data_IF_747681867758
#
_entry.id   IF_747681867758
#
_cell.length_a   1.000
_cell.length_b   1.000
_cell.length_c   1.000
_cell.angle_alpha   90.00
_cell.angle_beta   90.00
_cell.angle_gamma   90.00
#
_symmetry.space_group_name_H-M   'P 1'
#
loop_
_entity.id
_entity.type
_entity.pdbx_description
1 polymer ?
#
# COMPACT_ATOMS: atom_id res chain seq x y z
N UNK A 1 8.93 6.18 1.98
CA UNK A 1 7.83 5.38 1.02
C UNK A 1 6.38 6.32 0.98
N UNK A 2 5.89 6.28 0.35
CA UNK A 2 4.65 6.67 0.18
C UNK A 2 4.04 5.25 -1.35
N UNK A 3 2.51 5.01 -0.36
CA UNK A 3 2.00 3.94 -1.64
C UNK A 3 0.19 4.59 -1.27
N UNK A 4 -0.44 3.68 -1.96
CA UNK A 4 -1.82 3.41 -1.79
C UNK A 4 -2.15 1.94 -2.28
N UNK A 5 -2.71 1.46 -1.83
CA UNK A 5 -2.78 -0.21 -2.17
C UNK A 5 -4.40 -0.52 -2.12
N UNK A 6 -4.70 -0.72 -3.15
CA UNK A 6 -6.38 -0.97 -3.22
C UNK A 6 -6.08 -2.54 -3.15
N UNK A 7 -7.28 -3.36 -1.83
CA UNK A 7 -7.53 -4.53 -1.96
C UNK A 7 -8.94 -4.89 -1.60
N UNK A 8 -9.09 -6.05 -2.38
CA UNK A 8 -10.48 -6.67 -1.95
C UNK A 8 -10.41 -7.57 -0.47
N UNK A 9 -11.01 -7.42 0.08
CA UNK A 9 -10.90 -8.01 1.60
C UNK A 9 -11.99 -9.45 2.05
N UNK A 10 -11.88 -9.91 2.70
CA UNK A 10 -12.94 -10.92 3.34
C UNK A 10 -12.06 -11.80 4.89
N UNK A 11 -13.34 -12.26 5.42
CA UNK A 11 -12.95 -12.60 6.86
C UNK A 11 -13.50 -13.99 6.64
N UNK A 12 -12.74 -15.23 6.64
CA UNK A 12 -13.37 -16.73 7.08
C UNK A 12 -13.89 -16.91 8.26
N UNK A 13 -14.52 -18.32 8.18
CA UNK A 13 -15.38 -18.56 9.50
C UNK A 13 -14.58 -18.59 10.74
N UNK A 14 -12.94 -18.71 10.67
CA UNK A 14 -12.26 -18.61 11.55
C UNK A 14 -12.05 -17.50 12.08
N UNK A 15 -12.39 -16.10 11.39
CA UNK A 15 -12.21 -14.61 11.63
C UNK A 15 -10.74 -14.26 11.01
N UNK A 16 -9.84 -14.84 9.98
CA UNK A 16 -8.46 -14.57 9.94
C UNK A 16 -9.03 -13.95 8.24
N UNK A 17 -8.28 -12.48 8.35
CA UNK A 17 -8.59 -12.05 7.27
C UNK A 17 -7.68 -11.99 6.15
N UNK A 18 -8.41 -11.91 4.82
CA UNK A 18 -7.70 -12.55 3.74
C UNK A 18 -7.57 -11.21 2.72
N UNK A 19 -6.79 -10.82 1.96
CA UNK A 19 -6.87 -9.74 0.94
C UNK A 19 -6.07 -10.21 -0.40
N UNK A 20 -7.10 -9.54 -1.43
CA UNK A 20 -6.37 -9.88 -2.51
C UNK A 20 -5.87 -8.20 -3.39
N UNK A 21 -5.33 -7.69 -4.06
CA UNK A 21 -4.75 -6.77 -4.44
C UNK A 21 -4.95 -6.52 -5.76
N UNK A 22 -5.67 -5.80 -5.36
CA UNK A 22 -7.06 -4.89 -6.83
C UNK A 22 -5.75 -4.25 -7.81
N UNK A 23 -5.20 -3.05 -6.66
CA UNK A 23 -4.16 -1.73 -7.57
C UNK A 23 -3.36 -1.65 -6.47
N UNK A 24 -2.47 -1.09 -7.46
CA UNK A 24 -0.74 -0.63 -6.51
C UNK A 24 -0.20 0.69 -7.40
N UNK A 25 -0.49 1.39 -6.01
CA UNK A 25 0.78 2.72 -6.27
C UNK A 25 1.48 2.89 -5.54
N UNK A 26 2.82 2.56 -5.51
CA UNK A 26 3.87 2.61 -4.52
C UNK A 26 4.90 2.85 -4.98
N UNK A 27 5.57 3.97 -4.24
CA UNK A 27 6.99 4.74 -4.93
C UNK A 27 7.96 4.80 -3.13
N UNK A 28 9.26 5.09 -3.80
CA UNK A 28 9.96 5.35 -2.70
C UNK A 28 11.10 6.76 -3.36
N UNK A 29 10.96 8.27 -2.37
CA UNK A 29 10.84 9.22 -2.32
C UNK A 29 12.70 9.04 -2.33
N UNK A 30 13.52 8.90 -2.95
CA UNK A 30 15.56 8.97 -2.67
C UNK A 30 15.51 10.46 -2.36
N UNK A 31 15.11 11.69 -3.13
CA UNK A 31 15.75 12.96 -3.56
C UNK A 31 14.75 13.97 -3.13
N UNK A 32 15.52 14.93 -2.42
CA UNK A 32 14.97 16.00 -1.73
C UNK A 32 14.43 17.18 -2.66
N UNK A 33 13.91 17.90 -2.21
CA UNK A 33 13.10 18.94 -3.42
C UNK A 33 13.92 20.14 -2.67
N UNK A 34 13.34 21.56 -3.44
CA UNK A 34 13.69 22.48 -3.20
C UNK A 34 12.88 23.56 -1.99
N UNK A 35 12.08 23.05 -2.91
CA UNK A 35 10.02 23.55 -2.31
C UNK A 35 9.10 22.58 -2.81
N UNK A 36 8.18 23.07 -2.58
CA UNK A 36 7.01 22.21 -2.23
C UNK A 36 6.07 21.75 -3.75
N UNK A 37 6.42 20.35 -4.15
CA UNK A 37 5.77 19.84 -5.45
C UNK A 37 4.59 20.07 -5.46
N UNK A 38 3.70 20.94 -5.61
CA UNK A 38 2.26 20.68 -6.20
C UNK A 38 1.51 19.86 -7.13
N UNK A 39 0.68 19.50 -6.95
CA UNK A 39 -0.56 18.57 -8.17
C UNK A 39 0.77 17.11 -7.93
N UNK A 40 1.51 16.72 -7.14
CA UNK A 40 2.48 15.42 -7.02
C UNK A 40 1.29 14.15 -7.49
N UNK A 41 1.28 13.24 -8.26
CA UNK A 41 0.10 12.04 -8.41
C UNK A 41 1.03 10.97 -8.32
N UNK A 42 0.53 9.98 -7.99
CA UNK A 42 1.06 8.42 -7.09
C UNK A 42 -0.26 7.85 -8.53
N UNK A 43 0.52 7.68 -9.55
CA UNK A 43 -0.59 6.66 -10.23
C UNK A 43 -1.19 4.91 -9.59
N UNK A 44 -1.98 5.05 -9.60
CA UNK A 44 -2.64 3.33 -9.50
C UNK A 44 -2.73 2.72 -10.44
N UNK A 45 -1.93 1.41 -10.56
CA UNK A 45 -1.58 0.08 -11.45
C UNK A 45 -2.39 -0.56 -11.07
N UNK A 46 -3.24 -1.26 -12.04
CA UNK A 46 -4.77 -2.48 -11.69
C UNK A 46 -4.33 -3.49 -12.06
N UNK A 47 -4.51 -4.61 -11.11
CA UNK A 47 -3.99 -5.96 -11.28
C UNK A 47 -2.68 -6.17 -11.02
N UNK A 48 -1.92 -7.52 -11.24
CA UNK A 48 -0.66 -8.20 -11.47
C UNK A 48 0.14 -6.81 -12.36
N UNK A 49 1.01 -6.09 -11.45
CA UNK A 49 1.90 -5.37 -12.55
C UNK A 49 3.29 -5.88 -12.12
N UNK A 50 3.50 -6.87 -12.41
CA UNK A 50 4.96 -7.60 -12.11
C UNK A 50 5.94 -7.54 -13.14
N UNK A 51 5.06 -7.87 -14.23
CA UNK A 51 5.79 -7.98 -15.82
C UNK A 51 5.66 -6.54 -16.43
N UNK A 52 5.54 -5.57 -15.78
CA UNK A 52 5.12 -4.25 -16.34
C UNK A 52 6.60 -3.29 -16.35
N UNK A 53 6.94 -2.59 -17.44
CA UNK A 53 8.00 -2.01 -17.81
C UNK A 53 8.50 -0.74 -15.98
N UNK A 54 9.42 -1.09 -15.05
CA UNK A 54 9.74 -0.12 -13.94
C UNK A 54 9.29 -0.87 -12.79
N UNK A 55 8.55 -2.09 -12.63
CA UNK A 55 8.34 -2.76 -11.89
C UNK A 55 9.47 -2.83 -10.99
N UNK A 56 9.55 -2.91 -9.51
CA UNK A 56 9.93 -3.29 -8.42
C UNK A 56 9.77 -4.34 -7.35
N UNK A 57 10.75 -4.71 -7.01
CA UNK A 57 10.36 -5.82 -6.18
C UNK A 57 9.71 -5.51 -5.01
N UNK A 58 9.89 -4.07 -4.17
CA UNK A 58 9.01 -3.42 -3.43
C UNK A 58 7.35 -3.33 -3.62
N UNK A 59 7.39 -3.22 -5.06
CA UNK A 59 5.75 -3.33 -5.11
C UNK A 59 5.12 -4.17 -5.67
N UNK A 60 5.44 -5.22 -4.93
CA UNK A 60 4.88 -6.99 -4.97
C UNK A 60 3.99 -6.79 -4.00
N UNK A 61 3.04 -8.02 -3.88
CA UNK A 61 2.41 -8.16 -2.61
C UNK A 61 2.89 -8.17 -1.54
N UNK A 62 2.48 -7.63 -0.18
CA UNK A 62 3.14 -7.71 0.98
C UNK A 62 2.97 -9.01 1.81
N UNK A 63 4.30 -9.74 1.70
CA UNK A 63 4.80 -10.62 2.58
C UNK A 63 3.98 -11.11 3.68
N UNK A 64 3.23 -12.14 4.07
CA UNK A 64 2.55 -12.60 5.06
C UNK A 64 3.14 -12.47 6.16
N UNK A 65 4.66 -12.47 6.75
CA UNK A 65 5.41 -11.92 7.74
C UNK A 65 5.29 -10.34 8.00
N UNK A 66 4.84 -9.75 6.90
CA UNK A 66 4.82 -8.02 6.63
C UNK A 66 3.14 -7.51 6.95
N UNK A 67 2.39 -8.48 7.62
CA UNK A 67 1.29 -8.38 7.10
C UNK A 67 0.86 -7.13 7.96
N UNK A 68 -0.08 -6.20 7.43
CA UNK A 68 -0.52 -5.10 8.34
C UNK A 68 -1.89 -5.85 9.60
N UNK A 69 -2.32 -5.06 10.55
CA UNK A 69 -3.34 -5.86 11.14
C UNK A 69 -4.23 -5.28 11.13
N UNK A 70 -5.75 -5.80 11.09
CA UNK A 70 -7.01 -5.12 10.83
C UNK A 70 -7.89 -6.04 11.91
N UNK A 71 -8.69 -5.72 12.66
CA UNK A 71 -9.58 -5.73 13.62
C UNK A 71 -10.54 -6.92 12.99
N UNK A 72 -10.95 -7.59 13.17
CA UNK A 72 -12.02 -8.58 12.37
C UNK A 72 -13.10 -8.52 13.22
N UNK A 73 -14.54 -9.88 12.51
CA UNK A 73 -15.50 -8.99 13.19
C UNK A 73 -15.95 -9.72 14.60
N UNK A 74 -15.05 -10.55 15.34
CA UNK A 74 -15.21 -11.39 16.47
C UNK A 74 -14.04 -10.28 17.18
N UNK A 75 -13.86 -8.82 16.91
CA UNK A 75 -13.28 -7.65 18.30
C UNK A 75 -11.79 -8.10 18.04
N UNK A 76 -11.53 -9.17 17.49
CA UNK A 76 -9.85 -9.33 17.59
C UNK A 76 -8.62 -8.84 16.70
N UNK A 77 -7.48 -8.46 16.81
CA UNK A 77 -6.34 -7.75 16.14
C UNK A 77 -5.89 -9.19 15.39
N UNK A 78 -5.55 -9.11 14.10
CA UNK A 78 -5.51 -10.00 13.41
C UNK A 78 -4.55 -9.65 11.98
N UNK A 79 -3.71 -10.40 11.59
CA UNK A 79 -3.08 -10.06 10.53
C UNK A 79 -3.96 -9.97 9.31
N UNK A 80 -3.85 -9.34 8.58
CA UNK A 80 -4.48 -9.61 7.08
C UNK A 80 -3.62 -9.99 5.73
N UNK A 81 -3.99 -11.08 5.69
CA UNK A 81 -2.88 -12.00 4.75
C UNK A 81 -3.34 -12.15 3.03
N UNK A 82 -1.96 -10.77 2.45
CA UNK A 82 -2.25 -10.48 0.72
C UNK A 82 -1.32 -11.76 0.36
N UNK A 83 -2.75 -12.60 -0.34
CA UNK A 83 -2.55 -13.64 -1.01
C UNK A 83 -2.22 -13.90 -2.29
N UNK A 84 -2.97 -12.59 -2.91
CA UNK A 84 -3.04 -12.90 -4.40
C UNK A 84 -2.67 -11.35 -5.09
N UNK A 85 -2.94 -11.47 -6.69
CA UNK A 85 -3.73 -10.34 -7.43
C UNK A 85 -5.03 -10.48 -8.12
N UNK A 86 -5.96 -10.19 -8.07
CA UNK A 86 -6.89 -9.57 -7.92
C UNK A 86 -7.17 -9.74 -9.42
N UNK A 87 -8.31 -9.40 -10.10
CA UNK A 87 -8.62 -8.84 -11.68
C UNK A 87 -8.54 -7.42 -11.68
N UNK A 88 -7.92 -6.68 -12.46
CA UNK A 88 -7.83 -5.29 -12.32
C UNK A 88 -9.13 -4.51 -12.55
N UNK A 89 -10.20 -4.95 -12.82
CA UNK A 89 -11.49 -4.48 -12.92
C UNK A 89 -12.31 -4.56 -11.48
N UNK A 90 -11.83 -6.26 -10.27
CA UNK A 90 -12.72 -5.99 -9.43
C UNK A 90 -12.92 -4.90 -8.49
N UNK A 91 -14.04 -4.75 -7.66
CA UNK A 91 -14.72 -3.25 -6.84
C UNK A 91 -13.19 -3.54 -5.61
N UNK A 92 -12.47 -2.84 -5.47
CA UNK A 92 -11.82 -2.78 -3.88
C UNK A 92 -12.85 -2.44 -2.66
N UNK A 93 -12.63 -3.04 -1.59
CA UNK A 93 -13.03 -3.17 -0.62
C UNK A 93 -12.84 -2.33 0.21
N UNK A 94 -11.38 -1.91 0.11
CA UNK A 94 -10.16 -1.11 1.43
C UNK A 94 -8.97 -0.79 0.93
N UNK A 95 -8.92 0.00 1.23
CA UNK A 95 -7.65 1.42 1.18
C UNK A 95 -7.11 1.37 2.19
N UNK A 96 -5.71 1.44 1.92
CA UNK A 96 -3.90 1.40 2.52
C UNK A 96 -3.50 2.43 1.87
N UNK A 97 -3.41 3.90 2.55
CA UNK A 97 -1.67 5.08 2.43
C UNK A 97 -1.43 4.78 3.77
N UNK A 98 -0.02 4.73 2.94
CA UNK A 98 0.75 5.13 4.11
C UNK A 98 1.62 6.32 3.26
N UNK A 99 2.26 7.26 4.24
CA UNK A 99 3.01 8.28 3.76
C UNK A 99 4.24 8.38 4.78
N UNK A 100 5.36 7.52 4.80
CA UNK A 100 6.44 7.65 5.34
C UNK A 100 7.57 8.26 5.29
N UNK A 101 8.56 8.81 5.96
CA UNK A 101 9.93 9.54 5.16
C UNK A 101 10.94 8.09 5.64
N UNK A 102 10.92 7.17 6.16
CA UNK A 102 11.70 5.87 6.15
C UNK A 102 10.89 4.86 5.04
N UNK A 103 11.70 4.11 4.83
CA UNK A 103 10.78 2.53 4.14
C UNK A 103 10.57 1.62 5.25
N UNK A 104 9.66 1.29 4.63
CA UNK A 104 8.79 -0.07 6.01
C UNK A 104 9.32 -1.36 6.35
N UNK A 105 10.35 -1.25 6.71
CA UNK A 105 11.32 -2.08 7.52
C UNK A 105 11.24 -1.91 9.45
N UNK A 106 11.01 -2.26 9.96
CA UNK A 106 11.17 -1.70 11.33
C UNK A 106 12.40 -1.36 11.65
N UNK A 107 12.28 -0.50 12.69
CA UNK A 107 13.48 0.05 13.39
C UNK A 107 14.95 0.01 12.15
N UNK A 108 14.43 0.11 11.30
CA UNK A 108 15.65 0.79 9.74
C UNK A 108 15.58 2.10 9.60
N UNK A 109 16.09 3.05 9.80
CA UNK A 109 16.19 4.23 9.02
C UNK A 109 17.43 5.52 9.97
N UNK A 110 17.22 6.35 9.15
CA UNK A 110 18.47 7.62 9.39
C UNK A 110 17.48 8.50 9.85
N UNK A 111 18.25 9.15 11.31
CA UNK A 111 17.99 10.26 12.19
C UNK A 111 17.73 11.34 11.07
N UNK A 112 16.76 12.10 11.31
CA UNK A 112 16.27 13.53 10.82
C UNK A 112 15.59 12.91 9.27
N UNK A 113 15.06 11.80 8.56
CA UNK A 113 14.48 12.29 7.69
C UNK A 113 13.13 12.80 7.95
N UNK A 114 13.13 13.59 6.94
CA UNK A 114 11.73 14.22 7.29
C UNK A 114 10.89 13.89 5.32
N UNK A 115 9.40 14.17 5.65
CA UNK A 115 8.47 14.34 4.51
C UNK A 115 7.86 14.92 4.93
N UNK A 116 7.43 15.83 4.28
CA UNK A 116 6.21 16.51 5.00
C UNK A 116 4.99 16.62 3.23
N UNK A 117 4.22 16.26 3.83
CA UNK A 117 2.83 16.42 2.80
C UNK A 117 1.40 17.49 3.08
N UNK A 118 1.16 17.62 2.45
CA UNK A 118 -0.23 18.09 2.64
C UNK A 118 -1.47 18.27 1.67
N UNK A 119 -2.55 18.52 1.73
CA UNK A 119 -3.74 18.22 0.67
C UNK A 119 -3.76 17.04 0.22
N UNK A 120 -3.54 16.06 0.78
CA UNK A 120 -3.85 14.61 -0.10
C UNK A 120 -5.28 14.21 -0.66
N UNK A 121 -5.68 14.36 -1.73
CA UNK A 121 -7.15 13.77 -2.35
C UNK A 121 -6.89 12.66 -3.11
N UNK A 122 -8.07 11.97 -3.21
CA UNK A 122 -8.12 10.81 -4.30
C UNK A 122 -8.79 11.19 -5.54
N UNK A 123 -7.79 11.06 -6.67
CA UNK A 123 -8.77 11.33 -8.05
C UNK A 123 -9.33 9.82 -8.57
N UNK A 124 -10.19 10.09 -9.18
CA UNK A 124 -10.91 8.88 -9.61
C UNK A 124 -12.14 9.20 -10.76
N UNK A 125 -12.49 8.45 -11.03
CA UNK A 125 -13.37 8.89 -12.57
C UNK A 125 -14.65 7.84 -11.90
#
# INVERSE_FOLDING_TARGET
>A
EVFILLQRRWEDSKGRLHAARVGTGRMRLGASTASWVNGYRIPVKYGDITKQPGFQSYQGLIPKEKSYYARNSKGKMVPVVEEQWDDPNATPTHMLVMVSSGCGTAYVGTIGMTLWVDNISLVYK
#
